data_IF_776561337969
#
_entry.id   IF_776561337969
#
_cell.length_a   1.000
_cell.length_b   1.000
_cell.length_c   1.000
_cell.angle_alpha   90.00
_cell.angle_beta   90.00
_cell.angle_gamma   90.00
#
_symmetry.space_group_name_H-M   'P 1'
#
loop_
_entity.id
_entity.type
_entity.pdbx_description
1 polymer ?
#
# COMPACT_ATOMS: atom_id res chain seq x y z
N UNK A 1 24.33 -0.52 -17.00
CA UNK A 1 25.05 -0.28 -15.76
C UNK A 1 23.46 -0.88 -14.78
N UNK A 2 23.63 -1.47 -14.07
CA UNK A 2 22.59 -2.15 -13.19
C UNK A 2 21.16 -0.96 -12.71
N UNK A 3 20.44 -0.64 -13.10
CA UNK A 3 19.51 0.09 -12.10
C UNK A 3 19.51 0.19 -10.45
N UNK A 4 19.54 1.31 -10.32
CA UNK A 4 19.38 1.54 -8.67
C UNK A 4 18.17 0.98 -8.20
N UNK A 5 18.55 0.23 -6.69
CA UNK A 5 17.43 -0.13 -5.69
C UNK A 5 16.18 0.59 -5.79
N UNK A 6 14.65 -0.18 -6.05
CA UNK A 6 13.38 0.75 -6.18
C UNK A 6 13.50 0.58 -4.94
N UNK A 7 12.62 1.85 -4.20
CA UNK A 7 11.87 1.75 -3.43
C UNK A 7 10.99 2.45 -3.39
N UNK A 8 9.62 1.55 -3.39
CA UNK A 8 7.91 1.75 -3.26
C UNK A 8 7.13 2.12 -2.36
N UNK A 9 6.86 3.23 -1.95
CA UNK A 9 6.02 3.44 -1.19
C UNK A 9 4.44 3.68 -1.14
N UNK A 10 3.49 2.88 -1.02
CA UNK A 10 2.03 2.40 -0.88
C UNK A 10 1.18 2.45 -0.10
N UNK A 11 0.06 3.13 0.17
CA UNK A 11 -0.81 3.62 1.33
C UNK A 11 -2.05 2.66 0.58
N UNK A 12 -2.89 1.85 1.17
CA UNK A 12 -3.96 1.76 1.06
C UNK A 12 -4.79 2.78 1.43
N UNK A 13 -5.70 3.63 0.99
CA UNK A 13 -6.80 4.75 1.35
C UNK A 13 -8.21 4.13 0.81
N UNK A 14 -8.58 3.50 1.85
CA UNK A 14 -9.82 2.88 2.44
C UNK A 14 -10.13 3.62 3.49
N UNK A 15 -11.69 3.00 4.02
CA UNK A 15 -12.41 3.77 4.59
C UNK A 15 -12.31 2.78 6.35
N UNK A 16 -11.77 3.34 6.96
CA UNK A 16 -10.82 2.84 8.05
C UNK A 16 -12.11 1.95 9.47
N UNK A 17 -12.42 0.43 8.67
CA UNK A 17 -13.20 -0.06 8.95
C UNK A 17 -12.13 -1.20 10.22
N UNK A 18 -11.35 -0.77 10.75
CA UNK A 18 -10.62 -1.74 11.86
C UNK A 18 -10.87 -2.15 12.71
N UNK A 19 -12.14 -0.69 13.61
CA UNK A 19 -12.14 -0.97 15.16
C UNK A 19 -13.50 -1.90 14.68
N UNK A 20 -14.33 -2.25 13.50
CA UNK A 20 -15.38 -2.84 13.31
C UNK A 20 -14.88 -4.20 13.54
N UNK A 21 -13.69 -4.92 13.01
CA UNK A 21 -13.39 -5.87 13.33
C UNK A 21 -12.83 -6.36 14.63
N UNK A 22 -12.84 -4.96 15.57
CA UNK A 22 -12.88 -5.70 16.76
C UNK A 22 -14.27 -5.29 17.76
N UNK A 23 -15.15 -5.60 17.36
CA UNK A 23 -16.88 -5.34 17.82
C UNK A 23 -17.12 -4.02 17.91
N UNK A 24 -16.08 -2.42 17.74
CA UNK A 24 -16.66 -1.44 17.90
C UNK A 24 -17.69 -0.93 16.98
N UNK A 25 -18.71 -0.04 17.03
CA UNK A 25 -19.13 0.07 16.39
C UNK A 25 -18.68 1.50 15.39
N UNK A 26 -18.72 1.67 14.62
CA UNK A 26 -18.40 3.15 13.36
C UNK A 26 -19.61 3.45 12.52
N UNK A 27 -19.46 4.44 12.33
CA UNK A 27 -20.67 4.29 11.09
C UNK A 27 -19.25 5.06 9.72
N UNK A 28 -20.00 5.40 8.77
CA UNK A 28 -19.04 4.97 7.12
C UNK A 28 -18.50 6.50 7.04
N UNK A 29 -19.09 7.69 8.16
CA UNK A 29 -18.56 8.75 8.01
C UNK A 29 -17.50 9.17 9.07
N UNK A 30 -17.50 8.62 9.88
CA UNK A 30 -16.27 8.53 10.99
C UNK A 30 -15.21 8.05 10.39
N UNK A 31 -15.66 6.39 9.86
CA UNK A 31 -14.86 5.45 8.97
C UNK A 31 -13.59 6.52 7.98
N UNK A 32 -14.82 7.78 7.32
CA UNK A 32 -13.69 8.20 6.18
C UNK A 32 -12.93 9.58 6.60
N UNK A 33 -13.78 10.09 7.63
CA UNK A 33 -12.99 10.99 8.81
C UNK A 33 -11.62 10.65 9.30
N UNK A 34 -11.37 9.30 9.97
CA UNK A 34 -10.42 8.78 10.74
C UNK A 34 -9.17 8.35 9.17
N UNK A 35 -9.84 7.93 8.23
CA UNK A 35 -8.75 8.47 6.61
C UNK A 35 -8.80 9.14 6.45
N UNK A 36 -8.99 10.31 6.20
CA UNK A 36 -8.60 11.62 5.91
C UNK A 36 -7.59 12.29 7.06
N UNK A 37 -8.54 12.15 8.13
CA UNK A 37 -6.53 12.51 8.88
C UNK A 37 -5.49 12.18 9.38
N UNK A 38 -5.53 10.88 8.86
CA UNK A 38 -4.53 10.06 8.65
C UNK A 38 -3.91 10.26 7.42
N UNK A 39 -4.36 10.03 6.06
CA UNK A 39 -4.11 10.69 5.20
C UNK A 39 -2.92 11.90 5.05
N UNK A 40 -3.70 12.94 5.46
CA UNK A 40 -3.28 13.82 5.63
C UNK A 40 -1.93 14.27 6.46
N UNK A 41 -1.68 13.25 7.31
CA UNK A 41 -0.64 13.07 8.11
C UNK A 41 0.58 12.61 7.05
N UNK A 42 -0.07 11.41 6.98
CA UNK A 42 1.18 10.75 5.37
C UNK A 42 1.33 11.36 4.67
N UNK A 43 0.38 12.52 3.54
CA UNK A 43 1.25 12.96 2.37
C UNK A 43 1.91 13.87 2.97
N UNK A 44 1.91 14.44 4.50
CA UNK A 44 2.84 15.92 4.64
C UNK A 44 4.11 15.32 4.70
N UNK A 45 4.25 14.46 5.37
CA UNK A 45 5.65 13.67 5.15
C UNK A 45 6.38 13.01 3.88
N UNK A 46 5.26 12.43 3.35
CA UNK A 46 5.41 12.09 1.96
C UNK A 46 5.82 13.48 0.96
N UNK A 47 5.36 14.92 1.00
CA UNK A 47 5.21 16.14 0.33
C UNK A 47 6.79 16.46 0.88
N UNK A 48 7.06 16.64 2.19
CA UNK A 48 7.65 17.26 2.79
C UNK A 48 9.65 16.62 2.25
N UNK A 49 9.62 15.43 2.25
CA UNK A 49 10.15 14.41 1.67
C UNK A 49 10.56 14.46 0.20
N UNK A 50 9.79 15.33 -0.54
CA UNK A 50 9.88 14.97 -2.12
C UNK A 50 9.61 13.61 -2.74
N UNK A 51 9.14 12.93 -2.37
CA UNK A 51 9.21 11.01 -2.76
C UNK A 51 7.74 11.03 -3.08
N UNK A 52 7.68 10.10 -4.47
CA UNK A 52 6.33 10.10 -4.82
C UNK A 52 6.24 8.50 -3.59
N UNK A 53 4.58 8.46 -4.20
CA UNK A 53 4.28 7.21 -3.60
C UNK A 53 3.14 6.80 -4.74
N UNK A 54 2.52 5.22 -4.46
CA UNK A 54 1.57 4.58 -5.08
C UNK A 54 -0.29 4.49 -4.07
N UNK A 55 -0.82 4.71 -4.55
CA UNK A 55 -1.91 5.50 -3.55
C UNK A 55 -2.89 4.26 -4.01
N UNK A 56 -2.95 3.11 -3.64
CA UNK A 56 -4.23 2.55 -4.08
C UNK A 56 -5.55 2.81 -3.35
N UNK A 57 -6.55 3.07 -4.40
CA UNK A 57 -7.86 3.94 -3.81
C UNK A 57 -8.89 3.09 -3.77
N UNK A 58 -9.91 2.98 -2.68
CA UNK A 58 -11.32 2.23 -2.94
C UNK A 58 -12.21 3.40 -3.79
N UNK A 59 -13.10 2.76 -4.21
CA UNK A 59 -14.00 3.39 -4.84
C UNK A 59 -15.09 4.66 -3.97
N UNK A 60 -15.58 3.93 -3.03
CA UNK A 60 -16.20 4.17 -1.69
C UNK A 60 -15.74 5.59 -1.57
N UNK A 61 -14.06 5.33 -0.55
CA UNK A 61 -13.38 6.75 -0.37
C UNK A 61 -13.25 7.68 -1.58
N UNK A 62 -12.90 7.67 -2.62
CA UNK A 62 -12.73 8.13 -3.69
C UNK A 62 -14.35 9.31 -3.74
N UNK A 63 -15.41 8.63 -4.08
CA UNK A 63 -16.41 8.98 -3.95
C UNK A 63 -16.77 10.04 -3.53
N UNK A 64 -16.32 9.91 -1.68
CA UNK A 64 -16.69 11.08 -0.58
C UNK A 64 -15.69 12.00 -0.68
N UNK A 65 -14.41 12.06 -1.37
CA UNK A 65 -13.29 12.45 -0.98
C UNK A 65 -12.74 13.32 -2.72
N UNK A 66 -13.97 14.00 -3.20
CA UNK A 66 -13.62 13.83 -5.29
C UNK A 66 -12.33 14.68 -5.06
N UNK A 67 -13.04 16.23 -4.55
CA UNK A 67 -12.06 17.45 -4.43
C UNK A 67 -10.37 17.08 -3.80
N UNK A 68 -9.88 15.62 -2.83
CA UNK A 68 -8.57 15.39 -2.54
C UNK A 68 -7.98 14.56 -4.19
N UNK A 69 -8.96 13.59 -5.23
CA UNK A 69 -8.63 13.04 -6.10
C UNK A 69 -8.05 13.89 -7.40
N UNK A 70 -9.14 14.75 -7.59
CA UNK A 70 -9.18 15.79 -8.25
C UNK A 70 -7.29 16.20 -8.29
N UNK A 71 -7.15 16.64 -7.03
CA UNK A 71 -5.90 17.83 -6.49
C UNK A 71 -5.16 16.83 -6.07
N UNK A 72 -4.95 15.70 -6.40
CA UNK A 72 -3.55 14.79 -6.02
C UNK A 72 -2.41 14.81 -7.51
N UNK A 73 -1.41 15.07 -6.78
CA UNK A 73 -0.67 15.55 -7.59
C UNK A 73 0.29 14.11 -8.80
N UNK A 74 0.90 14.79 -9.43
CA UNK A 74 1.07 13.82 -10.93
C UNK A 74 2.24 12.93 -10.27
N UNK A 75 2.59 13.70 -9.70
CA UNK A 75 3.99 12.20 -8.84
C UNK A 75 3.82 11.13 -8.19
N UNK A 76 2.32 11.13 -7.66
CA UNK A 76 2.06 9.75 -7.20
C UNK A 76 0.93 9.33 -7.77
N UNK A 77 1.05 7.98 -8.15
CA UNK A 77 0.13 6.96 -8.61
C UNK A 77 -1.07 7.00 -8.52
N UNK A 78 -1.99 6.93 -8.94
CA UNK A 78 -3.26 5.98 -8.08
C UNK A 78 -3.46 5.20 -9.21
N UNK A 79 -4.29 4.04 -7.97
CA UNK A 79 -4.22 2.77 -8.08
C UNK A 79 -5.33 2.31 -7.80
N UNK A 80 -6.03 1.34 -7.81
CA UNK A 80 -7.65 0.75 -7.33
C UNK A 80 -7.39 -0.05 -5.98
N UNK A 81 -8.07 0.26 -5.26
CA UNK A 81 -7.90 -0.94 -3.79
C UNK A 81 -9.28 -1.50 -4.05
N UNK A 82 -9.64 -1.66 -5.15
CA UNK A 82 -11.33 -1.96 -5.26
C UNK A 82 -12.33 -1.36 -5.01
N UNK A 83 -13.79 -1.74 -4.96
CA UNK A 83 -14.40 -0.34 -5.04
C UNK A 83 -14.89 -0.41 -3.65
N UNK A 84 -15.90 -1.09 -2.84
CA UNK A 84 -15.52 -1.42 -1.18
C UNK A 84 -14.42 -2.16 -0.40
N UNK A 85 -14.25 -2.10 0.40
CA UNK A 85 -13.31 -2.60 1.75
C UNK A 85 -13.80 -4.11 2.20
N UNK A 86 -15.53 -3.87 2.47
CA UNK A 86 -15.83 -4.21 3.45
C UNK A 86 -16.24 -5.99 2.49
N UNK A 87 -16.75 -5.66 1.53
CA UNK A 87 -17.01 -6.96 0.44
C UNK A 87 -16.88 -6.43 -1.06
N UNK A 88 -17.07 -7.45 -1.48
CA UNK A 88 -16.04 -7.42 -3.14
C UNK A 88 -16.80 -8.82 -4.05
N UNK A 89 -17.08 -8.66 -5.24
CA UNK A 89 -17.09 -8.97 -6.45
C UNK A 89 -16.59 -8.98 -7.86
N UNK A 90 -15.64 -9.20 -8.03
CA UNK A 90 -14.77 -9.02 -9.16
C UNK A 90 -15.00 -9.13 -10.50
N UNK A 91 -16.29 -9.54 -10.94
CA UNK A 91 -17.11 -8.95 -11.91
C UNK A 91 -17.41 -7.79 -12.04
N UNK A 92 -17.39 -6.85 -10.74
CA UNK A 92 -18.58 -5.61 -11.07
C UNK A 92 -16.92 -4.38 -10.36
N UNK A 93 -16.81 -5.02 -8.95
CA UNK A 93 -15.96 -3.95 -8.42
C UNK A 93 -14.95 -3.77 -8.85
N UNK A 94 -13.89 -4.67 -9.70
CA UNK A 94 -12.76 -4.02 -10.06
C UNK A 94 -12.58 -3.39 -11.49
N UNK A 95 -13.94 -3.39 -12.49
CA UNK A 95 -13.88 -2.44 -13.34
C UNK A 95 -14.65 -1.49 -12.92
N UNK A 96 -15.60 -1.10 -12.22
CA UNK A 96 -16.37 -0.03 -11.76
C UNK A 96 -15.24 0.61 -11.04
N UNK A 97 -14.36 0.30 -10.26
CA UNK A 97 -13.67 0.97 -9.17
C UNK A 97 -12.30 2.10 -10.25
N UNK A 98 -12.39 1.18 -10.85
CA UNK A 98 -10.90 1.39 -12.31
C UNK A 98 -12.04 2.70 -12.84
N UNK A 99 -12.98 2.71 -13.50
CA UNK A 99 -13.28 3.46 -14.23
C UNK A 99 -14.06 4.76 -13.37
N UNK A 100 -14.51 4.48 -12.08
CA UNK A 100 -14.90 6.20 -11.22
C UNK A 100 -13.86 6.42 -10.91
N UNK A 101 -12.40 6.21 -10.52
CA UNK A 101 -10.43 6.40 -10.28
C UNK A 101 -10.82 7.25 -11.88
N UNK A 102 -10.71 6.73 -12.77
CA UNK A 102 -10.33 7.01 -14.08
C UNK A 102 -11.18 8.91 -14.71
N UNK A 103 -12.55 8.64 -13.88
CA UNK A 103 -13.28 9.93 -14.21
C UNK A 103 -12.94 10.74 -13.30
N UNK A 104 -13.06 10.74 -12.25
CA UNK A 104 -12.38 11.76 -11.36
C UNK A 104 -11.37 12.40 -11.33
N UNK A 105 -10.05 11.82 -11.51
CA UNK A 105 -8.70 12.16 -11.75
C UNK A 105 -8.22 12.93 -12.95
N UNK A 106 -9.10 11.97 -14.12
CA UNK A 106 -8.46 12.32 -15.40
C UNK A 106 -7.51 11.36 -15.91
N UNK A 107 -7.11 10.34 -14.98
CA UNK A 107 -5.98 9.57 -15.72
C UNK A 107 -5.75 8.55 -15.72
N UNK A 108 -5.28 7.64 -16.60
CA UNK A 108 -5.38 6.38 -16.40
C UNK A 108 -4.96 5.40 -14.80
N UNK A 109 -5.90 4.45 -14.50
CA UNK A 109 -5.63 3.68 -13.30
C UNK A 109 -5.36 2.34 -13.94
N UNK A 110 -4.21 2.02 -13.39
CA UNK A 110 -3.50 0.81 -14.18
C UNK A 110 -2.75 -0.19 -13.35
N UNK A 111 -2.99 0.07 -12.20
CA UNK A 111 -2.21 -0.95 -10.87
C UNK A 111 -4.05 -0.99 -10.20
N UNK A 112 -3.65 -2.67 -9.36
CA UNK A 112 -5.24 -3.03 -8.54
C UNK A 112 -4.07 -3.19 -7.30
N UNK A 113 -4.97 -3.27 -6.21
CA UNK A 113 -4.57 -4.25 -4.77
C UNK A 113 -5.77 -4.53 -4.35
N UNK A 114 -6.09 -6.06 -3.85
CA UNK A 114 -7.39 -6.36 -3.30
C UNK A 114 -7.16 -6.06 -1.98
N UNK A 115 -8.06 -5.24 -1.14
CA UNK A 115 -8.01 -5.20 -0.37
C UNK A 115 -8.11 -6.96 0.97
N UNK A 116 -7.50 -6.28 2.01
CA UNK A 116 -6.94 -7.63 2.66
C UNK A 116 -5.75 -8.70 2.34
N UNK A 117 -5.50 -8.06 0.99
CA UNK A 117 -4.90 -9.49 0.66
C UNK A 117 -5.14 -10.51 -0.13
N UNK A 118 -7.28 -10.99 -0.54
CA UNK A 118 -7.80 -11.70 -0.60
C UNK A 118 -7.25 -12.29 -1.79
N UNK A 119 -7.53 -13.30 -2.13
CA UNK A 119 -7.12 -14.08 -3.54
C UNK A 119 -8.12 -13.16 -4.26
N UNK A 120 -8.00 -12.87 -5.68
CA UNK A 120 -8.88 -12.37 -7.01
C UNK A 120 -7.96 -13.18 -8.34
N UNK A 121 -8.85 -13.66 -9.20
CA UNK A 121 -8.46 -14.61 -10.01
C UNK A 121 -8.02 -13.30 -11.47
N UNK A 122 -6.35 -13.90 -11.70
CA UNK A 122 -6.26 -12.95 -12.98
C UNK A 122 -6.75 -12.38 -14.24
N UNK A 123 -7.17 -13.55 -14.36
CA UNK A 123 -8.54 -13.13 -15.91
C UNK A 123 -9.41 -12.14 -15.39
N UNK A 124 -10.33 -11.69 -13.93
CA UNK A 124 -10.66 -11.08 -14.13
C UNK A 124 -10.27 -9.62 -13.59
N UNK A 125 -9.06 -9.65 -13.01
CA UNK A 125 -8.23 -8.34 -13.22
C UNK A 125 -8.00 -7.71 -14.71
N UNK A 126 -7.54 -8.83 -15.06
CA UNK A 126 -6.83 -8.42 -16.57
C UNK A 126 -8.24 -8.04 -17.35
N UNK A 127 -9.12 -8.79 -17.67
CA UNK A 127 -10.65 -8.41 -18.03
C UNK A 127 -11.36 -6.66 -17.62
N UNK A 128 -10.47 -6.50 -16.36
CA UNK A 128 -11.44 -4.80 -15.91
C UNK A 128 -10.09 -4.30 -16.33
N UNK A 129 -9.22 -4.36 -17.23
CA UNK A 129 -8.13 -3.38 -18.20
C UNK A 129 -7.01 -2.91 -17.29
N UNK A 130 -6.72 -3.65 -15.90
CA UNK A 130 -5.29 -3.70 -14.87
C UNK A 130 -4.15 -4.20 -15.53
N UNK A 131 -2.62 -3.72 -15.82
CA UNK A 131 -1.59 -4.12 -15.99
C UNK A 131 -0.80 -4.55 -14.97
N UNK A 132 -0.89 -4.57 -13.56
CA UNK A 132 -0.51 -5.13 -12.57
C UNK A 132 -1.63 -5.25 -11.51
N UNK A 133 -1.09 -5.96 -10.29
CA UNK A 133 -1.46 -5.79 -8.88
C UNK A 133 -0.52 -5.91 -7.93
N UNK A 134 -0.63 -5.73 -6.96
CA UNK A 134 0.17 -5.95 -5.68
C UNK A 134 -0.86 -6.55 -3.91
N UNK A 135 -1.39 -7.60 -4.88
CA UNK A 135 -2.23 -8.03 -3.41
C UNK A 135 -1.64 -9.17 -3.05
N UNK A 136 -0.41 -9.66 -3.51
CA UNK A 136 0.44 -10.72 -2.77
C UNK A 136 1.08 -10.69 -1.70
N UNK A 137 0.87 -11.10 -0.22
CA UNK A 137 1.63 -11.08 0.70
C UNK A 137 2.55 -12.20 1.14
N UNK A 138 3.90 -12.36 0.64
CA UNK A 138 4.48 -13.96 0.64
C UNK A 138 5.03 -14.41 1.77
N UNK A 139 4.09 -14.97 2.75
CA UNK A 139 4.42 -14.48 4.12
C UNK A 139 3.44 -15.50 4.60
N UNK A 140 3.46 -16.03 6.17
CA UNK A 140 1.98 -17.00 6.83
C UNK A 140 1.70 -15.90 7.81
N UNK A 141 0.64 -15.38 7.70
CA UNK A 141 -0.35 -14.77 8.88
C UNK A 141 -1.45 -15.78 9.35
N UNK A 142 -0.95 -16.24 10.63
CA UNK A 142 -2.07 -17.06 11.09
C UNK A 142 -3.50 -16.60 11.41
N UNK A 143 -4.53 -17.24 10.79
CA UNK A 143 -5.83 -17.04 10.77
C UNK A 143 -6.20 -16.59 9.40
N UNK A 144 -5.47 -15.65 8.72
CA UNK A 144 -5.63 -15.10 7.57
C UNK A 144 -5.04 -15.78 5.64
N UNK A 145 -4.04 -16.24 6.32
CA UNK A 145 -3.44 -16.91 4.63
C UNK A 145 -1.79 -17.07 5.19
N UNK A 146 -1.36 -18.31 4.31
CA UNK A 146 -0.17 -18.82 4.31
C UNK A 146 0.23 -18.90 2.72
N UNK A 147 1.27 -18.03 2.22
CA UNK A 147 1.67 -17.90 1.04
C UNK A 147 3.60 -18.08 1.14
N UNK A 148 4.06 -18.90 2.18
CA UNK A 148 5.44 -19.53 1.92
C UNK A 148 6.31 -19.42 0.96
N UNK A 149 5.16 -20.30 0.30
CA UNK A 149 5.92 -20.60 -1.03
C UNK A 149 5.91 -19.78 -2.46
N UNK A 150 4.93 -18.60 -2.30
CA UNK A 150 5.07 -17.24 -3.12
C UNK A 150 6.25 -16.81 -3.83
N UNK A 151 6.45 -16.27 -5.05
CA UNK A 151 7.33 -15.53 -5.07
C UNK A 151 7.38 -14.66 -4.11
N UNK A 152 9.10 -14.17 -3.86
CA UNK A 152 9.50 -12.71 -3.45
C UNK A 152 9.53 -11.77 -3.81
N UNK A 153 9.81 -12.27 -5.50
CA UNK A 153 10.31 -11.18 -6.74
C UNK A 153 9.12 -10.75 -7.31
N UNK A 154 9.33 -9.71 -7.83
CA UNK A 154 7.67 -9.50 -9.00
C UNK A 154 8.11 -10.53 -10.06
N UNK A 155 6.97 -10.87 -10.98
CA UNK A 155 6.75 -12.07 -11.85
C UNK A 155 6.16 -11.61 -13.02
N UNK A 156 5.88 -11.68 -13.90
CA UNK A 156 4.80 -11.57 -15.04
C UNK A 156 4.08 -13.29 -15.56
N UNK A 157 2.74 -13.48 -15.31
CA UNK A 157 1.75 -14.44 -15.55
C UNK A 157 1.14 -14.08 -15.90
N UNK A 158 0.74 -15.15 -17.05
CA UNK A 158 -0.85 -14.23 -17.92
C UNK A 158 -1.04 -13.07 -18.55
N UNK A 159 0.07 -12.51 -18.29
CA UNK A 159 -0.20 -11.16 -18.90
C UNK A 159 -0.47 -10.08 -17.82
N UNK A 160 -0.25 -10.65 -16.77
CA UNK A 160 -0.05 -9.37 -15.88
C UNK A 160 0.85 -9.54 -15.04
N UNK A 161 1.48 -8.28 -14.69
CA UNK A 161 2.74 -8.31 -13.43
C UNK A 161 2.04 -8.99 -11.81
N UNK A 162 2.81 -9.03 -11.35
CA UNK A 162 2.72 -9.38 -9.65
C UNK A 162 3.57 -8.75 -8.75
N UNK A 163 3.32 -8.20 -8.13
CA UNK A 163 4.21 -7.04 -7.60
C UNK A 163 4.23 -7.11 -5.94
N UNK A 164 4.40 -8.62 -5.43
CA UNK A 164 4.42 -8.72 -3.96
C UNK A 164 4.75 -7.69 -3.02
N UNK A 165 4.49 -7.92 -2.27
CA UNK A 165 5.09 -6.59 -0.96
C UNK A 165 6.19 -7.27 -0.02
N UNK A 166 6.91 -6.81 0.31
CA UNK A 166 8.11 -7.27 0.55
C UNK A 166 8.33 -7.98 1.62
N UNK A 167 9.01 -9.09 1.97
CA UNK A 167 9.24 -10.15 3.31
C UNK A 167 11.30 -9.78 3.23
N UNK A 168 11.44 -10.03 4.44
CA UNK A 168 12.94 -10.46 4.56
C UNK A 168 13.17 -11.67 3.98
N UNK A 169 14.48 -11.47 3.59
CA UNK A 169 15.18 -12.31 2.23
C UNK A 169 14.93 -14.06 3.05
N UNK A 170 15.59 -13.89 4.17
CA UNK A 170 16.00 -15.51 4.50
C UNK A 170 14.47 -15.64 5.99
N UNK A 171 13.67 -15.34 6.46
CA UNK A 171 12.92 -15.58 7.08
C UNK A 171 11.22 -15.24 7.14
N UNK A 172 11.16 -14.87 5.38
CA UNK A 172 9.59 -13.74 4.86
C UNK A 172 9.11 -12.82 6.64
N UNK A 173 9.69 -12.38 7.08
CA UNK A 173 9.22 -11.11 7.79
C UNK A 173 8.59 -10.10 7.17
N UNK A 174 7.53 -9.83 7.26
CA UNK A 174 6.71 -9.28 6.35
C UNK A 174 7.07 -7.62 6.29
N UNK A 175 7.77 -6.84 5.82
CA UNK A 175 7.55 -5.33 5.63
C UNK A 175 6.69 -4.64 5.17
N UNK A 176 5.53 -4.15 6.00
CA UNK A 176 4.52 -3.98 5.99
C UNK A 176 4.23 -3.34 7.12
N UNK A 177 3.18 -2.74 7.11
CA UNK A 177 2.79 -1.50 8.38
C UNK A 177 2.42 -2.15 9.87
N UNK A 178 2.25 -3.44 9.92
CA UNK A 178 2.47 -4.09 11.55
C UNK A 178 3.73 -4.48 12.14
N UNK A 179 4.81 -4.73 11.14
CA UNK A 179 6.06 -5.14 11.55
C UNK A 179 6.67 -3.57 11.56
N UNK A 180 6.49 -2.49 10.75
CA UNK A 180 7.12 -1.61 11.00
C UNK A 180 6.62 -0.34 12.54
N UNK A 181 4.90 -0.68 12.66
CA UNK A 181 4.42 -0.09 14.06
C UNK A 181 5.05 -0.96 15.10
N UNK A 182 5.56 -2.44 14.87
CA UNK A 182 5.72 -2.96 16.40
C UNK A 182 7.40 -3.05 16.91
N UNK A 183 8.58 -2.78 15.45
CA UNK A 183 9.84 -3.53 15.45
C UNK A 183 10.20 -1.98 15.55
N UNK A 184 11.46 -2.05 16.45
CA UNK A 184 12.49 -0.92 16.58
C UNK A 184 12.33 -0.25 15.46
N UNK A 185 12.94 0.70 15.13
CA UNK A 185 12.86 1.85 13.75
C UNK A 185 14.31 0.76 13.52
N UNK A 186 15.70 0.94 13.86
CA UNK A 186 16.71 0.18 13.45
C UNK A 186 17.00 -0.80 12.85
N UNK A 187 15.91 -1.99 13.64
CA UNK A 187 15.56 -3.24 13.52
C UNK A 187 14.61 -3.35 11.83
N UNK A 188 14.06 -2.46 11.60
CA UNK A 188 13.31 -2.32 10.60
C UNK A 188 14.13 -2.07 9.50
N UNK A 189 14.73 -0.26 9.63
CA UNK A 189 16.05 -0.46 8.56
C UNK A 189 16.76 -1.17 8.47
N UNK A 190 17.55 -1.85 9.05
CA UNK A 190 18.12 -3.45 8.96
C UNK A 190 17.70 -4.45 7.48
N UNK A 191 16.00 -4.63 8.13
CA UNK A 191 15.21 -5.60 7.05
C UNK A 191 15.19 -4.74 5.78
N UNK A 192 14.92 -3.57 5.61
CA UNK A 192 14.63 -3.27 4.57
C UNK A 192 15.99 -3.04 3.83
N UNK A 193 17.28 -3.00 4.22
CA UNK A 193 18.19 -2.61 3.80
C UNK A 193 19.13 -4.27 2.63
N UNK A 194 18.77 -4.94 3.65
CA UNK A 194 19.07 -6.08 3.18
C UNK A 194 18.20 -6.55 2.46
N UNK A 195 16.57 -6.29 2.74
CA UNK A 195 16.00 -6.56 1.53
C UNK A 195 16.06 -5.87 0.29
N UNK A 196 16.38 -4.97 0.28
CA UNK A 196 17.18 -3.75 -1.16
C UNK A 196 18.09 -4.86 -1.49
N UNK A 197 19.13 -5.05 -0.81
CA UNK A 197 20.14 -5.96 -0.78
C UNK A 197 20.07 -7.16 -1.98
N UNK A 198 19.55 -7.29 -1.57
CA UNK A 198 18.94 -9.03 -1.91
C UNK A 198 18.09 -9.27 -3.27
N UNK A 199 17.11 -8.23 -2.85
CA UNK A 199 15.97 -8.23 -4.14
C UNK A 199 15.69 -7.30 -5.19
N UNK A 200 16.60 -6.33 -5.00
CA UNK A 200 17.04 -5.02 -5.86
C UNK A 200 15.25 -4.33 -5.84
N UNK A 201 14.49 -4.33 -4.84
CA UNK A 201 13.56 -3.68 -4.36
C UNK A 201 12.82 -3.12 -3.10
N UNK A 202 12.25 -2.71 -2.76
CA UNK A 202 11.59 -2.81 -1.62
C UNK A 202 9.84 -1.78 -1.75
N UNK A 203 8.98 -2.57 -1.76
CA UNK A 203 7.59 -2.31 -1.64
C UNK A 203 7.01 -2.72 -0.59
N UNK A 204 6.55 -1.31 0.60
CA UNK A 204 6.07 -1.23 1.78
C UNK A 204 4.85 -0.81 1.75
N UNK A 205 3.95 -1.29 2.36
CA UNK A 205 2.56 -0.25 2.51
C UNK A 205 2.30 -0.17 3.98
N UNK A 206 0.84 1.01 4.09
CA UNK A 206 0.94 1.45 5.10
C UNK A 206 -0.97 2.00 4.54
N UNK A 207 -1.46 2.44 5.75
CA UNK A 207 -3.28 2.62 6.04
C UNK A 207 -3.31 4.03 6.23
N UNK A 208 -3.83 4.62 5.76
CA UNK A 208 -4.25 6.08 6.19
C UNK A 208 -4.58 6.22 8.33
N UNK A 209 -5.44 4.97 8.74
CA UNK A 209 -6.35 5.19 9.47
C UNK A 209 -4.74 4.62 10.63
N UNK A 210 -3.50 3.92 10.51
CA UNK A 210 -2.54 4.09 11.01
C UNK A 210 -1.91 5.45 11.77
N UNK A 211 -1.77 6.40 10.59
CA UNK A 211 -1.44 7.70 10.60
C UNK A 211 -2.78 8.73 12.05
N UNK A 212 -3.85 8.34 12.22
CA UNK A 212 -4.80 8.83 12.61
C UNK A 212 -4.75 8.63 14.42
N UNK A 213 -5.36 9.46 15.18
CA UNK A 213 -5.89 9.09 16.50
C UNK A 213 -6.60 7.98 16.96
N UNK A 214 -6.65 6.63 16.90
CA UNK A 214 -7.48 5.50 17.59
C UNK A 214 -7.48 5.00 18.62
N UNK A 215 -6.96 6.32 19.71
CA UNK A 215 -7.09 6.13 21.12
C UNK A 215 -8.83 5.74 21.67
N UNK A 216 -9.77 6.39 21.20
CA UNK A 216 -10.84 6.27 21.77
C UNK A 216 -11.37 4.58 21.19
N UNK A 217 -10.75 3.69 20.38
CA UNK A 217 -11.19 2.66 20.34
C UNK A 217 -10.18 1.83 21.30
N UNK A 218 -10.53 0.45 22.22
CA UNK A 218 -9.42 0.14 22.42
C UNK A 218 -9.11 -1.16 21.75
N UNK A 219 -8.20 -0.85 20.93
CA UNK A 219 -8.05 -2.02 19.84
C UNK A 219 -6.60 -2.19 20.37
N UNK A 220 -6.10 -3.83 20.15
CA UNK A 220 -5.14 -4.60 20.75
C UNK A 220 -3.95 -3.78 20.65
N UNK A 221 -3.01 -3.73 21.71
CA UNK A 221 -1.28 -2.87 21.31
C UNK A 221 -0.56 -3.14 20.34
N UNK A 222 -0.87 -3.79 19.80
CA UNK A 222 0.15 -4.44 18.05
C UNK A 222 -0.53 -3.50 17.10
N UNK A 223 -1.53 -3.15 17.72
CA UNK A 223 -2.72 -2.22 16.31
C UNK A 223 -2.47 -1.03 16.49
N UNK A 224 -3.11 -0.99 17.88
CA UNK A 224 -2.97 0.64 18.33
C UNK A 224 -1.88 1.72 18.76
N UNK A 225 -0.29 0.94 18.52
CA UNK A 225 0.96 1.02 18.49
C UNK A 225 1.18 2.27 18.03
N UNK A 226 1.67 3.54 18.54
CA UNK A 226 2.25 4.94 17.65
C UNK A 226 1.13 5.61 17.05
N UNK A 227 -0.59 4.88 17.53
CA UNK A 227 -1.44 5.82 16.56
C UNK A 227 -1.42 7.60 16.84
N UNK A 228 -0.91 7.87 18.02
CA UNK A 228 -1.14 9.27 18.24
C UNK A 228 0.46 10.32 17.64
N UNK A 229 0.93 10.01 16.43
CA UNK A 229 1.60 10.47 15.97
C UNK A 229 2.78 9.94 15.58
N UNK A 230 3.44 9.21 16.18
CA UNK A 230 4.82 8.51 16.92
C UNK A 230 5.14 7.82 15.32
N UNK A 231 4.11 7.26 14.44
CA UNK A 231 4.49 6.71 13.05
C UNK A 231 4.70 7.58 12.65
N UNK A 232 4.13 8.96 12.67
CA UNK A 232 4.43 9.95 11.22
C UNK A 232 5.82 10.15 11.46
N UNK A 233 6.83 10.43 12.65
CA UNK A 233 8.04 10.55 13.38
C UNK A 233 8.84 9.62 12.55
N UNK A 234 8.09 8.26 13.14
CA UNK A 234 8.89 6.92 12.34
C UNK A 234 8.99 7.07 11.17
N UNK A 235 8.17 6.95 10.29
CA UNK A 235 8.13 7.35 8.73
C UNK A 235 9.01 8.38 7.91
N UNK A 236 9.06 9.46 9.00
CA UNK A 236 9.59 10.56 8.59
C UNK A 236 11.40 10.30 8.17
N UNK A 237 11.82 9.46 9.76
CA UNK A 237 12.74 9.23 9.95
C UNK A 237 13.54 7.78 9.24
N UNK A 238 12.52 7.16 8.71
CA UNK A 238 12.39 6.09 7.31
C UNK A 238 12.88 6.28 6.24
N UNK A 239 12.42 7.38 5.71
CA UNK A 239 12.40 7.66 4.38
C UNK A 239 13.92 8.48 4.14
N UNK A 240 14.34 9.36 5.32
CA UNK A 240 15.33 10.21 5.55
C UNK A 240 16.21 9.40 5.15
N UNK A 241 16.16 8.28 6.42
CA UNK A 241 17.57 7.10 6.12
C UNK A 241 18.03 6.54 4.39
N UNK A 242 16.63 6.35 4.11
CA UNK A 242 16.43 5.83 2.63
C UNK A 242 17.59 6.86 1.98
N UNK A 243 17.36 7.86 2.16
CA UNK A 243 17.72 9.35 1.34
C UNK A 243 18.92 9.22 1.80
N UNK A 244 19.61 9.84 3.55
CA UNK A 244 21.05 9.69 3.42
C UNK A 244 21.55 8.72 2.77
N UNK A 245 21.46 7.44 3.18
CA UNK A 245 22.22 6.26 2.72
C UNK A 245 22.85 6.03 1.46
N UNK A 246 21.70 6.56 0.49
CA UNK A 246 22.00 6.31 -0.90
C UNK A 246 21.24 5.02 -1.64
N UNK A 247 20.22 4.49 -0.60
CA UNK A 247 19.91 2.83 -0.77
C UNK A 247 19.37 2.75 -2.17
N UNK A 248 18.87 3.49 -2.69
CA UNK A 248 17.59 3.60 -3.72
C UNK A 248 16.92 4.56 -4.46
N UNK A 249 16.11 4.51 -5.62
CA UNK A 249 15.41 5.50 -5.55
C UNK A 249 13.94 5.39 -5.24
N UNK A 250 13.23 6.38 -5.00
CA UNK A 250 11.70 6.46 -5.06
C UNK A 250 11.17 6.32 -6.23
N UNK A 251 10.29 5.57 -6.31
CA UNK A 251 9.32 5.13 -7.39
C UNK A 251 7.87 4.82 -7.35
N UNK A 252 6.83 5.27 -8.43
CA UNK A 252 5.78 4.48 -8.31
C UNK A 252 5.94 3.19 -8.88
N UNK A 253 4.56 1.99 -8.19
CA UNK A 253 4.74 0.61 -8.94
C UNK A 253 4.31 1.24 -10.45
N UNK A 254 3.65 2.25 -10.78
CA UNK A 254 3.86 2.09 -12.02
C UNK A 254 4.82 2.05 -13.41
N UNK A 255 5.91 2.89 -12.35
CA UNK A 255 7.10 3.37 -12.64
C UNK A 255 8.07 1.93 -12.96
N UNK A 256 8.13 1.59 -11.91
CA UNK A 256 8.38 0.32 -11.54
C UNK A 256 7.77 -1.11 -12.36
N UNK A 257 7.07 -1.13 -12.53
CA UNK A 257 6.71 -2.30 -13.95
C UNK A 257 7.12 -1.86 -15.22
N UNK A 258 7.37 -0.37 -15.35
CA UNK A 258 7.57 0.56 -16.42
C UNK A 258 9.05 -0.27 -17.17
N UNK A 259 9.82 -0.26 -16.05
CA UNK A 259 11.28 -0.52 -15.82
C UNK A 259 11.78 -2.00 -15.85
N UNK A 260 10.46 -2.89 -15.25
CA UNK A 260 10.80 -4.59 -15.38
C UNK A 260 10.50 -4.56 -16.77
N UNK A 261 9.49 -4.02 -17.64
CA UNK A 261 9.06 -4.52 -18.96
C UNK A 261 10.53 -3.83 -19.86
N UNK A 262 10.90 -2.90 -20.00
CA UNK A 262 12.25 -2.08 -20.51
C UNK A 262 13.48 -2.80 -20.24
N UNK A 263 13.76 -3.86 -19.00
CA UNK A 263 14.65 -4.53 -18.77
C UNK A 263 14.49 -5.96 -19.08
N UNK A 264 13.32 -6.88 -19.77
CA UNK A 264 13.17 -7.31 -20.29
C UNK A 264 13.83 -7.71 -21.96
#
# INVERSE_FOLDING_TARGET
MKSAPAIILTIDVEECDIPLEYGYDIDLEEQLDQSRKGLEQFMKVISEAQVPCTIFCTGVYAQHNVAWIKDLDTKHELASHGFYHSHFDPKTDLLSSRLLLEELSGRKVVGFRMARMQHVEEADILQAGYTYHSSLNPTWIPGRYNHLKASKLPFFEKGLWNIPASVTPNFRIPLFWLAFKNFPLVIFRQFCKDTLKKHGFLNLYFHPWEFADLSKYPLPAHVSRGSKGELVSKLKSLIRYFQEEGLGEFITMENFVKQLENGK
#
